data_IF_510001488577
#
_entry.id   IF_510001488577
#
_cell.length_a   1.000
_cell.length_b   1.000
_cell.length_c   1.000
_cell.angle_alpha   90.00
_cell.angle_beta   90.00
_cell.angle_gamma   90.00
#
_symmetry.space_group_name_H-M   'P 1'
#
loop_
_entity.id
_entity.type
_entity.pdbx_description
1 polymer ?
#
# COMPACT_ATOMS: atom_id res chain seq x y z
N UNK A 1 -9.68 -26.59 0.43
CA UNK A 1 -8.52 -27.64 1.04
C UNK A 1 -8.07 -26.45 2.13
N UNK A 2 -8.18 -26.38 3.01
CA UNK A 2 -7.65 -25.48 4.25
C UNK A 2 -6.54 -26.31 4.86
N UNK A 3 -5.10 -25.97 4.72
CA UNK A 3 -4.11 -26.93 5.48
C UNK A 3 -3.88 -26.50 6.57
N UNK A 4 -4.70 -28.25 7.52
CA UNK A 4 -4.64 -28.14 8.65
C UNK A 4 -3.49 -28.53 9.41
N UNK A 5 -2.38 -27.96 8.80
CA UNK A 5 -0.79 -27.89 9.41
C UNK A 5 0.02 -26.87 9.29
N UNK A 6 -0.23 -26.29 11.07
CA UNK A 6 0.30 -25.40 11.46
C UNK A 6 0.00 -24.64 12.68
N UNK A 7 -1.07 -25.48 13.39
CA UNK A 7 -1.04 -24.57 14.71
C UNK A 7 -0.58 -25.19 16.37
N UNK A 8 0.62 -26.05 15.40
CA UNK A 8 1.24 -26.63 16.47
C UNK A 8 2.68 -25.58 16.87
N UNK A 9 3.43 -25.17 16.12
CA UNK A 9 4.34 -24.02 16.13
C UNK A 9 4.38 -22.14 16.06
N UNK A 10 2.87 -22.17 15.61
CA UNK A 10 2.81 -20.45 15.73
C UNK A 10 1.78 -20.21 16.64
N UNK A 11 1.86 -19.29 17.26
CA UNK A 11 1.22 -18.23 18.21
C UNK A 11 -0.04 -17.47 18.00
N UNK A 12 -1.04 -17.50 18.65
CA UNK A 12 -1.95 -16.45 18.21
C UNK A 12 -1.91 -15.31 16.44
N UNK A 13 -2.47 -15.49 15.55
CA UNK A 13 -1.96 -14.56 14.46
C UNK A 13 -3.63 -13.32 15.10
N UNK A 14 -2.35 -12.33 14.81
CA UNK A 14 -3.08 -10.75 15.13
C UNK A 14 -3.61 -10.03 13.59
N UNK A 15 -4.76 -10.02 13.28
CA UNK A 15 -5.31 -8.89 11.94
C UNK A 15 -4.68 -7.78 11.98
N UNK A 16 -3.45 -7.25 11.00
CA UNK A 16 -2.57 -6.15 10.53
C UNK A 16 -3.49 -5.31 9.59
N UNK A 17 -2.83 -4.27 9.73
CA UNK A 17 -3.59 -2.44 9.53
C UNK A 17 -2.86 -2.33 7.79
N UNK A 18 -3.03 -3.01 6.90
CA UNK A 18 -2.30 -2.83 5.48
C UNK A 18 -1.77 -1.40 4.98
N UNK A 19 -2.75 -0.87 5.34
CA UNK A 19 -2.59 0.85 5.32
C UNK A 19 -1.50 1.09 6.10
N UNK A 20 -1.48 0.99 7.40
CA UNK A 20 -0.72 1.58 8.26
C UNK A 20 0.70 0.70 7.61
N UNK A 21 0.59 -0.55 7.18
CA UNK A 21 2.31 -0.82 6.96
C UNK A 21 2.77 -0.10 5.55
N UNK A 22 1.80 0.06 4.73
CA UNK A 22 2.29 0.80 3.62
C UNK A 22 2.36 1.81 4.22
N UNK A 23 2.06 3.02 4.71
CA UNK A 23 2.29 4.34 5.39
C UNK A 23 3.80 4.15 5.87
N UNK A 24 4.11 3.30 6.88
CA UNK A 24 5.65 2.99 7.03
C UNK A 24 6.72 2.69 6.45
N UNK A 25 6.70 1.67 5.19
CA UNK A 25 7.22 1.45 4.05
C UNK A 25 8.01 2.73 3.19
N UNK A 26 6.51 3.32 3.15
CA UNK A 26 6.63 4.53 2.24
C UNK A 26 7.50 5.95 2.76
N UNK A 27 7.86 6.00 4.22
CA UNK A 27 8.68 6.48 4.99
C UNK A 27 10.16 6.06 5.33
N UNK A 28 10.13 4.72 5.03
CA UNK A 28 11.27 3.99 5.18
C UNK A 28 12.35 4.81 4.41
N UNK A 29 13.94 5.21 4.90
CA UNK A 29 14.92 5.74 4.04
C UNK A 29 15.48 4.38 2.94
N UNK A 30 15.48 4.67 1.78
CA UNK A 30 15.94 3.34 0.88
C UNK A 30 17.43 3.93 0.27
N UNK A 31 18.51 2.98 0.52
CA UNK A 31 19.71 3.70 -0.20
C UNK A 31 20.73 2.43 -0.39
N UNK A 32 21.31 2.52 -1.68
CA UNK A 32 22.28 1.71 -1.38
C UNK A 32 23.54 1.60 -0.31
N UNK A 33 23.78 0.45 0.61
CA UNK A 33 24.81 0.18 1.22
C UNK A 33 25.70 -0.86 1.16
N UNK A 34 26.70 -1.20 2.03
CA UNK A 34 27.26 -2.68 2.11
C UNK A 34 27.88 -2.92 3.58
N UNK A 35 28.23 -3.91 3.88
CA UNK A 35 28.82 -4.45 5.14
C UNK A 35 30.16 -4.16 5.27
N UNK A 36 30.86 -3.97 6.68
CA UNK A 36 31.78 -3.08 6.19
C UNK A 36 32.85 -4.78 6.08
N UNK A 37 32.34 -6.07 6.10
CA UNK A 37 32.88 -7.00 5.64
C UNK A 37 33.04 -7.13 4.12
N UNK A 38 31.87 -7.19 3.55
CA UNK A 38 31.36 -7.30 2.26
C UNK A 38 32.50 -6.62 1.03
N UNK A 39 32.89 -7.04 -0.06
CA UNK A 39 34.02 -6.58 -1.05
C UNK A 39 33.75 -5.28 -1.53
N UNK A 40 34.59 -4.32 -1.77
CA UNK A 40 34.32 -3.06 -2.61
C UNK A 40 33.26 -2.81 -3.11
N UNK A 41 33.67 -3.65 -4.03
CA UNK A 41 32.21 -3.49 -5.40
C UNK A 41 30.49 -4.26 -5.04
N UNK A 42 30.17 -5.21 -3.59
CA UNK A 42 28.93 -5.70 -2.81
C UNK A 42 28.09 -4.53 -3.17
N UNK A 43 26.98 -4.12 -3.14
CA UNK A 43 26.18 -3.54 -2.58
C UNK A 43 24.71 -3.99 -2.36
N UNK A 44 24.06 -3.80 -1.33
CA UNK A 44 22.54 -4.10 -1.15
C UNK A 44 21.93 -2.54 -1.22
N UNK A 45 20.36 -3.06 -1.90
CA UNK A 45 19.37 -1.86 -1.44
C UNK A 45 18.37 -2.21 -0.71
N UNK A 46 18.44 -1.45 0.48
CA UNK A 46 17.48 -1.32 1.45
C UNK A 46 17.54 -0.40 2.27
N UNK A 47 16.54 -0.37 3.45
CA UNK A 47 16.43 0.16 4.27
C UNK A 47 17.53 0.10 5.13
N UNK A 48 18.27 0.45 6.43
CA UNK A 48 18.75 0.53 7.26
C UNK A 48 18.46 -0.02 8.32
N UNK A 49 18.88 -1.48 8.77
CA UNK A 49 18.21 -2.53 9.83
C UNK A 49 17.61 -1.71 10.82
N UNK A 50 18.13 -0.44 11.69
CA UNK A 50 17.95 0.39 12.59
C UNK A 50 16.46 1.08 12.30
N UNK A 51 16.41 1.61 11.29
CA UNK A 51 15.06 2.49 10.42
C UNK A 51 14.19 1.17 10.36
N UNK A 52 14.21 0.35 10.20
CA UNK A 52 13.68 -0.96 10.19
C UNK A 52 13.09 -1.23 10.99
N UNK A 53 13.75 -1.58 12.46
CA UNK A 53 13.62 -1.82 13.74
C UNK A 53 12.76 -0.66 14.45
N UNK A 54 12.88 0.44 14.31
CA UNK A 54 11.97 1.48 14.29
C UNK A 54 10.85 1.79 13.68
N UNK A 55 10.98 1.30 12.58
CA UNK A 55 9.62 1.34 11.84
C UNK A 55 8.84 0.24 12.43
N UNK A 56 8.82 -1.37 12.45
CA UNK A 56 8.52 -1.72 12.50
C UNK A 56 8.42 -3.11 13.76
N UNK A 57 9.68 -2.57 14.71
CA UNK A 57 9.45 -3.55 15.57
C UNK A 57 9.45 -5.30 15.60
N UNK A 58 9.87 -5.55 14.27
CA UNK A 58 10.06 -6.98 13.65
C UNK A 58 11.99 -7.19 13.65
N UNK A 59 11.98 -8.55 14.23
CA UNK A 59 13.36 -9.22 14.55
C UNK A 59 14.05 -9.10 15.71
N UNK A 60 14.78 -9.90 15.90
CA UNK A 60 15.41 -9.72 17.53
C UNK A 60 15.95 -9.27 17.62
N UNK A 61 16.79 -8.16 16.89
CA UNK A 61 17.84 -6.79 17.32
C UNK A 61 17.66 -5.85 16.26
N UNK A 62 18.61 -4.61 16.08
CA UNK A 62 18.40 -3.41 15.10
C UNK A 62 19.36 -3.68 14.05
N UNK A 63 20.54 -4.62 13.92
CA UNK A 63 20.84 -4.81 13.14
C UNK A 63 21.30 -5.87 11.77
N UNK A 64 19.72 -6.57 11.95
CA UNK A 64 19.80 -7.58 11.01
C UNK A 64 18.15 -7.23 10.46
N UNK A 65 17.94 -7.38 9.32
CA UNK A 65 16.31 -7.66 8.60
C UNK A 65 16.03 -9.22 8.43
N UNK A 66 15.34 -9.79 8.80
CA UNK A 66 14.88 -11.48 8.54
C UNK A 66 14.33 -11.21 7.12
N UNK A 67 14.45 -11.79 5.92
CA UNK A 67 14.17 -12.18 4.50
C UNK A 67 12.69 -12.50 5.18
N UNK A 68 12.09 -13.14 6.29
CA UNK A 68 10.69 -13.46 6.27
C UNK A 68 9.73 -12.24 6.59
N UNK A 69 10.09 -11.45 7.37
CA UNK A 69 10.11 -10.51 7.55
C UNK A 69 9.57 -9.34 6.92
N UNK A 70 10.81 -9.22 5.79
CA UNK A 70 10.92 -8.28 4.48
C UNK A 70 9.57 -9.14 3.43
N UNK A 71 9.50 -10.19 3.28
CA UNK A 71 8.26 -10.55 2.90
C UNK A 71 7.34 -10.62 2.70
N UNK A 72 6.72 -10.56 4.40
CA UNK A 72 6.02 -10.42 4.76
C UNK A 72 5.09 -8.84 4.63
N UNK A 73 5.67 -7.79 4.67
CA UNK A 73 5.66 -6.43 4.83
C UNK A 73 5.34 -5.98 3.25
N UNK A 74 6.28 -6.91 2.55
CA UNK A 74 6.08 -6.93 1.27
C UNK A 74 4.97 -7.52 0.53
N UNK A 75 4.33 -8.23 0.70
CA UNK A 75 3.20 -9.13 0.60
C UNK A 75 1.77 -8.21 1.07
N UNK A 76 1.89 -7.51 2.74
CA UNK A 76 0.94 -6.75 3.12
C UNK A 76 1.01 -5.59 2.10
N UNK A 77 2.06 -5.05 1.89
CA UNK A 77 2.29 -3.84 0.50
C UNK A 77 1.42 -3.76 -0.55
N UNK A 78 1.58 -4.97 -0.91
CA UNK A 78 1.15 -5.20 -2.43
C UNK A 78 -0.72 -5.40 -2.12
N UNK A 79 -1.29 -6.14 -1.23
CA UNK A 79 -2.61 -5.75 -0.91
C UNK A 79 -3.17 -4.64 -0.49
N UNK A 80 -2.38 -4.08 0.11
CA UNK A 80 -3.13 -2.56 0.60
C UNK A 80 -2.77 -1.09 -0.98
N UNK A 81 -2.28 -1.75 -1.47
CA UNK A 81 -1.97 -1.06 -3.20
C UNK A 81 -2.85 -1.55 -4.06
N UNK A 82 -3.21 -2.49 -4.19
CA UNK A 82 -4.13 -3.24 -4.70
C UNK A 82 -5.83 -2.59 -4.22
N UNK A 83 -5.92 -3.10 -3.16
CA UNK A 83 -6.98 -2.42 -2.71
C UNK A 83 -7.25 -0.38 -2.90
N UNK A 84 -6.09 -0.27 -3.14
CA UNK A 84 -6.10 1.37 -3.42
C UNK A 84 -6.67 1.68 -4.87
N UNK A 85 -5.35 0.61 -5.61
CA UNK A 85 -5.72 0.55 -7.17
C UNK A 85 -7.47 0.80 -7.17
N UNK A 86 -7.85 -0.19 -6.77
CA UNK A 86 -9.38 -0.90 -7.15
C UNK A 86 -10.39 0.83 -7.16
N UNK A 87 -9.87 0.68 -5.48
CA UNK A 87 -10.66 1.85 -5.36
C UNK A 87 -10.72 3.37 -6.01
N UNK A 88 -9.44 3.88 -6.45
CA UNK A 88 -9.04 4.87 -7.56
C UNK A 88 -9.50 4.75 -8.68
N UNK A 89 -9.76 3.54 -9.02
CA UNK A 89 -10.33 2.61 -10.07
C UNK A 89 -11.87 3.14 -10.05
N UNK A 90 -12.54 2.80 -9.86
CA UNK A 90 -14.10 2.73 -8.83
C UNK A 90 -14.53 4.69 -8.94
N UNK A 91 -13.44 5.51 -8.00
CA UNK A 91 -13.53 6.66 -8.43
C UNK A 91 -13.39 7.32 -9.50
N UNK A 92 -12.96 6.71 -10.10
CA UNK A 92 -12.29 7.52 -11.96
C UNK A 92 -13.56 7.10 -12.69
N UNK A 93 -14.39 5.72 -12.66
CA UNK A 93 -15.50 5.48 -13.40
C UNK A 93 -16.87 6.47 -12.68
N UNK A 94 -16.63 6.23 -11.56
CA UNK A 94 -17.46 7.34 -11.40
C UNK A 94 -17.72 9.08 -11.38
N UNK A 95 -16.78 9.79 -11.53
CA UNK A 95 -16.31 10.80 -11.85
C UNK A 95 -16.77 11.27 -13.52
N UNK A 96 -15.78 10.25 -13.97
CA UNK A 96 -16.16 9.94 -15.82
C UNK A 96 -17.65 10.06 -16.02
N UNK A 97 -18.49 8.84 -15.31
CA UNK A 97 -19.98 9.29 -15.63
C UNK A 97 -20.83 10.42 -14.93
N UNK A 98 -20.14 11.23 -13.64
CA UNK A 98 -20.89 12.67 -13.32
C UNK A 98 -20.26 13.45 -14.66
N UNK A 99 -18.93 13.33 -15.15
CA UNK A 99 -18.67 14.49 -16.76
C UNK A 99 -19.33 14.09 -17.49
N UNK A 100 -19.58 13.35 -17.81
CA UNK A 100 -20.61 12.61 -19.09
C UNK A 100 -21.96 12.48 -18.93
N UNK A 101 -22.40 12.70 -17.87
CA UNK A 101 -23.41 13.37 -18.20
C UNK A 101 -24.06 14.99 -18.28
N UNK A 102 -25.05 15.03 -19.56
CA UNK A 102 -24.92 16.49 -20.37
C UNK A 102 -25.23 17.36 -19.23
N UNK A 103 -25.10 18.50 -19.12
CA UNK A 103 -25.32 19.59 -18.26
C UNK A 103 -26.67 19.60 -17.98
N UNK A 104 -27.34 19.05 -17.07
CA UNK A 104 -29.39 19.27 -16.74
C UNK A 104 -29.57 20.67 -17.56
N UNK A 105 -30.13 21.38 -18.65
CA UNK A 105 -30.43 22.26 -19.31
C UNK A 105 -30.89 22.98 -18.16
N UNK A 106 -29.98 24.23 -17.52
CA UNK A 106 -29.98 25.41 -16.97
C UNK A 106 -31.70 25.78 -16.82
N UNK A 107 -32.46 25.80 -16.02
CA UNK A 107 -33.84 26.52 -15.31
C UNK A 107 -33.74 27.27 -16.54
N UNK A 108 -32.84 28.22 -17.14
CA UNK A 108 -33.42 29.48 -18.11
C UNK A 108 -34.33 28.80 -19.32
N UNK A 109 -33.26 27.77 -19.94
CA UNK A 109 -33.69 27.05 -21.06
C UNK A 109 -35.37 26.51 -20.93
N UNK A 110 -35.58 26.14 -19.98
CA UNK A 110 -37.04 25.65 -19.56
C UNK A 110 -37.96 26.78 -19.83
N UNK A 111 -37.62 28.13 -19.18
CA UNK A 111 -38.53 29.10 -19.37
C UNK A 111 -38.54 29.75 -20.86
N UNK A 112 -37.45 29.47 -21.59
CA UNK A 112 -38.27 30.24 -22.72
C UNK A 112 -39.07 29.66 -23.99
N UNK A 113 -38.77 27.91 -23.68
CA UNK A 113 -40.07 26.92 -24.36
C UNK A 113 -41.35 27.46 -23.41
N UNK A 114 -41.49 27.89 -22.57
CA UNK A 114 -42.65 27.86 -21.67
C UNK A 114 -43.62 29.06 -22.38
N UNK A 115 -42.86 30.51 -23.28
CA UNK A 115 -42.99 31.48 -23.55
C UNK A 115 -42.91 32.06 -24.65
N UNK A 116 -43.14 30.92 -25.85
CA UNK A 116 -43.34 30.90 -27.23
C UNK A 116 -44.97 30.95 -28.15
N UNK A 117 -45.00 31.87 -28.40
CA UNK A 117 -46.17 31.99 -29.13
C UNK A 117 -46.95 30.65 -30.14
#
# INVERSE_FOLDING_TARGET
MASAATAATTGPAKAVNGHKVLEEVLRLPVSTWRYHWDPPDVRHLGPMAQDWHAAFGLGDNNVTISATDTNGVALVCIQALHRRIEDLTAQVETLREQAARPDRPSLAEATERQAGP
#
